data_IF_637516513856
#
_entry.id   IF_637516513856
#
_cell.length_a   1.000
_cell.length_b   1.000
_cell.length_c   1.000
_cell.angle_alpha   90.00
_cell.angle_beta   90.00
_cell.angle_gamma   90.00
#
_symmetry.space_group_name_H-M   'P 1'
#
loop_
_entity.id
_entity.type
_entity.pdbx_description
1 polymer ?
#
# COMPACT_ATOMS: atom_id res chain seq x y z
N UNK A 1 -28.20 -44.81 19.04
CA UNK A 1 -29.92 -44.62 19.42
C UNK A 1 -29.98 -43.33 19.74
N UNK A 2 -31.08 -42.58 18.70
CA UNK A 2 -31.87 -41.87 18.42
C UNK A 2 -31.70 -40.79 17.17
N UNK A 3 -31.98 -40.75 16.29
CA UNK A 3 -31.77 -39.79 14.91
C UNK A 3 -32.75 -38.97 15.08
N UNK A 4 -33.07 -37.96 14.97
CA UNK A 4 -34.13 -36.82 14.22
C UNK A 4 -33.70 -36.20 12.97
N UNK A 5 -34.01 -36.33 12.23
CA UNK A 5 -34.11 -35.44 10.78
C UNK A 5 -34.62 -34.69 11.10
N UNK A 6 -34.63 -33.52 10.47
CA UNK A 6 -35.78 -32.59 9.88
C UNK A 6 -35.66 -32.04 8.86
N UNK A 7 -36.75 -31.97 8.07
CA UNK A 7 -36.61 -31.78 6.79
C UNK A 7 -36.69 -30.13 5.95
N UNK A 8 -36.18 -30.34 4.72
CA UNK A 8 -36.71 -28.92 3.74
C UNK A 8 -37.80 -28.29 3.54
N UNK A 9 -37.40 -27.10 4.00
CA UNK A 9 -39.06 -26.53 2.69
C UNK A 9 -38.38 -25.82 2.14
N UNK A 10 -38.20 -25.62 0.62
CA UNK A 10 -38.55 -24.61 -0.46
C UNK A 10 -39.41 -24.25 -0.62
N UNK A 11 -39.09 -22.60 -0.48
CA UNK A 11 -40.62 -21.49 -1.27
C UNK A 11 -39.91 -20.64 -2.54
N UNK A 12 -40.20 -21.36 -3.73
CA UNK A 12 -39.81 -20.33 -4.95
C UNK A 12 -41.01 -19.80 -4.93
N UNK A 13 -41.16 -18.18 -5.00
CA UNK A 13 -42.07 -17.36 -5.58
C UNK A 13 -41.65 -16.56 -7.26
N UNK A 14 -42.43 -17.39 -8.28
CA UNK A 14 -42.17 -16.85 -9.56
C UNK A 14 -43.69 -15.88 -9.55
N UNK A 15 -43.60 -14.52 -10.04
CA UNK A 15 -44.42 -14.09 -10.17
C UNK A 15 -44.25 -13.09 -11.56
N UNK A 16 -44.96 -13.85 -12.79
CA UNK A 16 -44.63 -13.17 -13.81
C UNK A 16 -46.11 -11.93 -14.18
N UNK A 17 -46.26 -11.15 -14.54
CA UNK A 17 -47.08 -10.32 -15.34
C UNK A 17 -46.80 -9.86 -16.31
N UNK A 18 -47.32 -10.76 -17.86
CA UNK A 18 -47.95 -10.02 -18.78
C UNK A 18 -49.15 -8.97 -18.96
N UNK A 19 -48.78 -7.96 -19.29
CA UNK A 19 -49.95 -7.28 -19.71
C UNK A 19 -49.89 -6.67 -20.93
N UNK A 20 -50.95 -7.17 -21.93
CA UNK A 20 -51.39 -7.15 -23.48
C UNK A 20 -52.34 -5.97 -23.71
N UNK A 21 -52.36 -4.89 -24.19
CA UNK A 21 -53.48 -4.09 -24.88
C UNK A 21 -53.32 -3.86 -26.31
N UNK A 22 -53.71 -4.05 -27.05
CA UNK A 22 -54.60 -3.92 -28.69
C UNK A 22 -54.82 -2.34 -28.31
N UNK A 23 -54.94 -1.55 -29.27
CA UNK A 23 -55.43 -0.55 -29.87
C UNK A 23 -55.42 0.09 -30.61
N UNK A 24 -56.21 0.31 -32.02
CA UNK A 24 -56.14 0.76 -33.58
C UNK A 24 -56.77 1.85 -32.98
N UNK A 25 -56.04 2.83 -34.25
CA UNK A 25 -56.34 4.78 -34.49
C UNK A 25 -55.91 4.65 -35.82
N UNK A 26 -56.01 4.87 -36.92
CA UNK A 26 -55.98 5.76 -37.96
C UNK A 26 -55.04 6.67 -38.56
N UNK A 27 -54.34 6.76 -39.45
CA UNK A 27 -54.49 7.41 -40.98
C UNK A 27 -54.62 9.36 -40.46
N UNK A 28 -53.69 9.33 -40.43
CA UNK A 28 -53.68 10.69 -41.56
C UNK A 28 -52.26 11.42 -41.94
N UNK A 29 -52.06 11.22 -42.97
CA UNK A 29 -50.28 12.01 -43.51
C UNK A 29 -50.36 13.27 -43.95
N UNK A 30 -49.85 14.36 -43.82
CA UNK A 30 -49.73 15.43 -44.20
C UNK A 30 -48.14 15.77 -45.18
N UNK A 31 -48.30 16.28 -46.21
CA UNK A 31 -47.86 16.04 -47.73
C UNK A 31 -46.60 17.24 -47.40
N UNK A 32 -45.44 17.13 -48.20
CA UNK A 32 -44.28 17.67 -47.26
C UNK A 32 -43.78 19.23 -47.78
N UNK A 33 -43.91 19.95 -47.70
CA UNK A 33 -43.31 21.62 -48.29
C UNK A 33 -42.91 21.40 -49.10
N UNK A 34 -42.26 22.90 -50.06
CA UNK A 34 -40.82 22.20 -50.91
C UNK A 34 -39.74 22.83 -50.90
N UNK A 35 -38.67 21.88 -51.47
CA UNK A 35 -37.18 22.10 -51.07
C UNK A 35 -36.94 23.44 -51.18
N UNK A 36 -36.07 24.29 -50.70
CA UNK A 36 -35.16 25.27 -50.83
C UNK A 36 -34.13 24.97 -51.84
N UNK A 37 -33.42 25.37 -52.45
CA UNK A 37 -32.13 25.06 -53.12
C UNK A 37 -30.70 25.11 -52.36
N UNK A 38 -29.97 24.35 -52.53
CA UNK A 38 -28.41 24.32 -51.99
C UNK A 38 -27.81 25.61 -51.65
N UNK A 39 -28.12 26.06 -50.45
CA UNK A 39 -26.59 27.10 -50.18
C UNK A 39 -25.37 26.33 -50.42
N UNK A 40 -24.25 26.65 -51.41
CA UNK A 40 -23.06 25.93 -51.09
C UNK A 40 -22.26 26.45 -50.69
N UNK A 41 -21.81 27.09 -49.29
CA UNK A 41 -21.15 27.05 -48.37
C UNK A 41 -19.78 26.34 -48.37
N UNK A 42 -19.09 26.85 -49.19
CA UNK A 42 -17.57 26.49 -49.07
C UNK A 42 -16.79 27.01 -47.45
N UNK A 43 -16.68 25.84 -46.43
CA UNK A 43 -16.21 25.96 -45.13
C UNK A 43 -14.19 26.11 -45.81
N UNK A 44 -13.31 26.94 -45.01
CA UNK A 44 -12.11 26.57 -45.63
C UNK A 44 -11.51 25.25 -44.57
N UNK A 45 -10.95 24.89 -44.96
CA UNK A 45 -10.38 23.49 -44.60
C UNK A 45 -9.86 24.10 -43.09
N UNK A 46 -10.47 23.82 -41.71
CA UNK A 46 -9.83 24.21 -40.57
C UNK A 46 -8.37 23.31 -40.60
N UNK A 47 -7.43 24.80 -40.40
CA UNK A 47 -6.75 24.35 -40.13
C UNK A 47 -5.99 23.64 -39.05
N UNK A 48 -5.88 22.38 -38.53
CA UNK A 48 -5.73 21.80 -36.88
C UNK A 48 -4.18 22.55 -36.53
N UNK A 49 -4.43 23.68 -36.47
CA UNK A 49 -2.98 24.11 -35.08
C UNK A 49 -3.30 23.58 -34.55
N UNK A 50 -2.35 22.80 -33.82
CA UNK A 50 -1.21 22.08 -32.99
C UNK A 50 -1.90 22.86 -31.42
N UNK A 51 -2.85 21.97 -30.75
CA UNK A 51 -3.11 22.83 -29.64
C UNK A 51 -1.73 23.35 -28.35
N UNK A 52 -1.55 24.32 -28.91
CA UNK A 52 -0.15 25.02 -28.54
C UNK A 52 -0.47 24.75 -26.62
N UNK A 53 0.19 23.64 -26.16
CA UNK A 53 -0.20 22.89 -24.54
C UNK A 53 0.46 24.48 -24.12
N UNK A 54 0.14 25.22 -22.92
CA UNK A 54 0.68 26.44 -22.41
C UNK A 54 1.58 25.29 -21.41
N UNK A 55 2.79 25.91 -21.00
CA UNK A 55 3.61 25.05 -20.58
C UNK A 55 3.66 25.13 -18.86
N UNK A 56 3.70 23.78 -18.20
CA UNK A 56 3.20 23.51 -17.33
C UNK A 56 4.33 24.15 -16.29
N UNK A 57 3.41 23.85 -15.27
CA UNK A 57 4.55 24.55 -13.71
C UNK A 57 5.89 23.83 -13.74
N UNK A 58 5.79 22.49 -13.97
CA UNK A 58 7.15 21.49 -13.73
C UNK A 58 7.72 21.23 -15.11
N UNK A 59 8.09 22.11 -16.69
CA UNK A 59 8.38 22.30 -17.63
C UNK A 59 9.66 22.81 -17.43
N UNK A 60 10.78 22.13 -17.83
CA UNK A 60 11.89 22.09 -17.67
C UNK A 60 12.27 22.22 -16.08
N UNK A 61 12.17 21.56 -15.14
CA UNK A 61 12.15 21.14 -14.25
C UNK A 61 12.57 19.89 -13.10
N UNK A 62 13.42 19.57 -12.71
CA UNK A 62 13.65 18.12 -11.65
C UNK A 62 13.13 18.36 -10.89
N UNK A 63 12.10 17.36 -10.20
CA UNK A 63 11.70 16.76 -9.59
C UNK A 63 12.22 15.93 -8.44
N UNK A 64 12.33 15.71 -7.36
CA UNK A 64 13.14 14.77 -6.87
C UNK A 64 11.85 14.17 -5.77
N UNK A 65 11.70 12.36 -6.20
CA UNK A 65 10.93 11.99 -5.36
C UNK A 65 12.59 11.36 -3.97
N UNK A 66 12.40 11.70 -2.57
CA UNK A 66 12.92 11.76 -1.81
C UNK A 66 12.46 10.43 -0.96
N UNK A 67 13.35 9.47 -1.11
CA UNK A 67 13.05 7.87 -0.58
C UNK A 67 14.02 8.13 0.40
N UNK A 68 13.85 7.81 1.90
CA UNK A 68 14.86 7.85 3.40
C UNK A 68 14.87 6.66 3.61
N UNK A 69 15.19 5.47 2.56
CA UNK A 69 15.77 4.52 2.71
C UNK A 69 16.83 3.88 1.86
N UNK A 70 17.99 3.08 1.97
CA UNK A 70 18.57 2.39 0.44
C UNK A 70 18.13 2.16 -0.48
N UNK A 71 18.29 1.94 -1.86
CA UNK A 71 18.09 1.47 -2.75
C UNK A 71 17.71 -0.19 -2.58
N UNK A 72 16.70 -0.48 -3.68
CA UNK A 72 16.26 -1.59 -4.02
C UNK A 72 15.26 -2.28 -2.58
N UNK A 73 15.03 -2.08 -1.77
CA UNK A 73 14.02 -1.77 -0.76
C UNK A 73 12.50 -1.17 -1.51
N UNK A 74 11.34 -1.91 -0.91
CA UNK A 74 10.12 -1.63 -1.37
C UNK A 74 9.74 -0.45 -1.46
N UNK A 75 10.44 0.66 -0.48
CA UNK A 75 9.84 1.97 -0.89
C UNK A 75 10.31 2.59 -1.98
N UNK A 76 11.95 2.27 -2.05
CA UNK A 76 12.54 2.56 -3.48
C UNK A 76 11.99 2.41 -4.96
N UNK A 77 11.81 0.73 -4.67
CA UNK A 77 10.57 -0.07 -5.75
C UNK A 77 9.28 0.54 -5.88
N UNK A 78 8.75 0.87 -5.20
CA UNK A 78 7.68 1.52 -5.73
C UNK A 78 7.46 3.10 -5.83
N UNK A 79 8.72 3.89 -5.29
CA UNK A 79 9.05 5.32 -6.21
C UNK A 79 9.44 4.92 -7.47
N UNK A 80 10.03 4.36 -7.66
CA UNK A 80 10.91 4.02 -9.47
C UNK A 80 9.64 3.09 -10.48
N UNK A 81 8.69 2.79 -10.06
CA UNK A 81 7.46 2.18 -10.36
C UNK A 81 6.26 3.55 -11.15
N UNK A 82 6.70 4.24 -10.01
CA UNK A 82 5.74 5.29 -10.20
C UNK A 82 6.35 6.70 -10.97
N UNK A 83 8.02 6.88 -10.74
CA UNK A 83 8.26 8.29 -11.21
C UNK A 83 7.94 7.73 -13.20
N UNK A 84 8.12 7.26 -14.06
CA UNK A 84 8.29 7.75 -15.28
C UNK A 84 6.73 8.22 -15.37
N UNK A 85 5.65 7.69 -15.08
CA UNK A 85 4.55 8.03 -15.15
C UNK A 85 4.37 9.41 -14.47
N UNK A 86 4.61 9.43 -13.52
CA UNK A 86 4.60 11.10 -12.74
C UNK A 86 5.28 11.72 -13.69
N UNK A 87 6.30 11.39 -14.26
CA UNK A 87 7.25 12.54 -15.49
C UNK A 87 5.94 12.83 -16.70
N UNK A 88 5.97 11.87 -17.47
CA UNK A 88 4.49 11.92 -18.52
C UNK A 88 3.61 12.25 -17.95
N UNK A 89 2.98 12.93 -17.08
CA UNK A 89 1.76 13.28 -16.57
C UNK A 89 2.35 15.16 -15.81
N UNK A 90 3.30 15.30 -15.73
CA UNK A 90 3.96 16.93 -14.68
C UNK A 90 4.39 17.42 -16.30
N UNK A 91 4.65 16.71 -17.18
CA UNK A 91 4.93 18.28 -18.31
C UNK A 91 5.80 17.34 -19.50
N UNK A 92 6.09 18.21 -20.60
CA UNK A 92 6.73 17.66 -21.75
C UNK A 92 8.25 17.43 -21.29
N UNK A 93 8.93 18.19 -20.25
CA UNK A 93 10.27 18.19 -20.21
C UNK A 93 10.71 18.31 -18.72
N UNK A 94 9.15 17.74 -17.92
CA UNK A 94 9.83 17.66 -16.82
C UNK A 94 10.54 16.29 -16.56
N UNK A 95 11.37 16.36 -15.77
CA UNK A 95 12.02 15.04 -14.99
C UNK A 95 11.76 14.96 -13.16
N UNK A 96 11.45 13.89 -13.11
CA UNK A 96 11.13 13.12 -12.19
C UNK A 96 12.06 12.01 -11.76
N UNK A 97 13.18 11.92 -10.49
CA UNK A 97 14.36 11.42 -10.09
C UNK A 97 13.91 11.05 -8.69
N UNK A 98 14.45 9.48 -8.51
CA UNK A 98 14.52 9.14 -6.91
C UNK A 98 15.59 9.44 -6.56
N UNK A 99 15.89 10.40 -5.29
CA UNK A 99 16.91 10.45 -4.64
C UNK A 99 16.70 9.51 -3.26
N UNK A 100 17.81 8.79 -3.30
CA UNK A 100 17.35 7.99 -1.83
C UNK A 100 18.49 8.69 -0.62
N UNK A 101 18.09 8.50 0.32
CA UNK A 101 18.48 9.28 1.97
C UNK A 101 18.27 9.10 3.09
N UNK A 102 19.41 7.34 3.12
CA UNK A 102 18.85 6.51 3.93
C UNK A 102 19.39 6.93 5.26
N UNK A 103 19.23 6.68 6.40
CA UNK A 103 19.86 6.54 8.02
C UNK A 103 18.72 6.48 9.41
N UNK A 104 18.91 6.19 10.39
CA UNK A 104 17.97 6.20 11.31
C UNK A 104 17.26 5.37 10.94
N UNK A 105 16.59 4.21 10.40
CA UNK A 105 15.38 3.64 9.91
C UNK A 105 14.51 4.10 9.04
N UNK A 106 15.10 6.04 8.47
CA UNK A 106 14.21 6.51 7.13
C UNK A 106 13.98 7.70 8.55
N UNK A 107 14.45 8.14 9.19
CA UNK A 107 14.31 9.20 10.10
C UNK A 107 15.09 10.58 9.66
N UNK A 108 16.32 10.19 9.63
CA UNK A 108 17.25 11.45 9.17
C UNK A 108 17.10 11.86 8.03
N UNK A 109 16.49 11.00 7.02
CA UNK A 109 16.46 11.50 5.21
C UNK A 109 14.97 12.42 5.52
N UNK A 110 13.91 11.71 6.32
CA UNK A 110 12.70 12.79 6.01
C UNK A 110 12.88 13.96 7.64
N UNK A 111 13.76 13.77 8.18
CA UNK A 111 13.95 15.33 9.13
C UNK A 111 14.68 16.44 8.05
N UNK A 112 15.68 15.51 7.31
CA UNK A 112 16.28 16.39 5.95
C UNK A 112 15.40 16.85 4.91
N UNK A 113 14.66 15.93 4.56
CA UNK A 113 13.42 16.37 3.93
C UNK A 113 12.90 18.21 4.54
N UNK A 114 11.72 17.68 5.79
CA UNK A 114 10.70 18.36 6.36
C UNK A 114 11.83 19.66 6.47
N UNK A 115 13.11 19.84 6.66
CA UNK A 115 13.97 21.04 6.82
C UNK A 115 14.55 21.84 5.98
N UNK A 116 14.10 20.84 4.97
CA UNK A 116 14.82 22.21 3.44
C UNK A 116 13.55 21.74 2.46
N UNK A 117 12.95 23.20 2.53
CA UNK A 117 11.82 23.60 1.75
C UNK A 117 11.85 24.14 0.40
N UNK A 118 12.38 23.03 -0.02
CA UNK A 118 12.36 22.87 -1.95
C UNK A 118 11.11 22.71 -2.65
N UNK A 119 10.32 23.14 -3.22
CA UNK A 119 9.19 23.27 -3.82
C UNK A 119 9.30 22.11 -4.74
N UNK A 120 10.09 21.71 -4.97
CA UNK A 120 10.45 20.76 -6.44
C UNK A 120 10.82 19.01 -5.96
N UNK A 121 10.88 19.00 -4.21
CA UNK A 121 11.01 18.01 -3.85
C UNK A 121 9.77 17.43 -2.96
N UNK A 122 9.27 15.97 -3.01
CA UNK A 122 8.51 15.12 -2.23
C UNK A 122 8.85 14.00 -1.73
N UNK A 123 8.71 13.72 -0.54
CA UNK A 123 8.91 12.92 0.35
C UNK A 123 8.00 11.77 -0.32
N UNK A 124 8.53 10.75 -0.35
CA UNK A 124 8.25 9.31 -0.68
C UNK A 124 8.64 8.40 0.79
N UNK A 125 7.53 8.02 1.67
CA UNK A 125 6.98 8.05 3.03
C UNK A 125 6.95 6.68 3.01
N UNK A 126 6.91 5.62 4.54
CA UNK A 126 6.94 4.22 4.64
C UNK A 126 6.37 4.29 5.76
N UNK A 127 5.29 2.75 6.26
CA UNK A 127 5.21 2.92 8.18
C UNK A 127 6.22 2.74 8.83
N UNK A 128 7.54 3.02 8.60
CA UNK A 128 8.75 3.00 9.84
C UNK A 128 8.79 4.25 10.21
N UNK A 129 8.63 5.66 9.32
CA UNK A 129 8.88 6.71 9.97
C UNK A 129 7.27 7.10 10.40
N UNK A 130 6.27 6.57 9.87
CA UNK A 130 5.24 6.54 10.89
C UNK A 130 5.39 6.49 12.06
N UNK A 131 5.61 5.03 11.94
CA UNK A 131 5.53 4.31 13.61
C UNK A 131 6.67 5.39 14.18
N UNK A 132 7.80 5.69 14.14
CA UNK A 132 8.65 6.55 14.88
C UNK A 132 7.87 7.73 15.35
N UNK A 133 7.49 8.29 14.20
CA UNK A 133 6.40 10.09 14.57
C UNK A 133 5.63 9.06 15.64
N UNK A 134 4.33 8.29 15.42
CA UNK A 134 3.25 7.93 16.49
C UNK A 134 3.93 7.46 17.82
N UNK A 135 5.16 6.96 17.75
CA UNK A 135 5.39 6.47 19.08
C UNK A 135 6.09 7.91 20.15
N UNK A 136 6.64 8.87 19.82
CA UNK A 136 7.53 10.05 19.63
C UNK A 136 8.70 9.56 19.92
N UNK A 137 9.42 9.01 18.94
CA UNK A 137 10.86 8.94 18.88
C UNK A 137 11.77 10.28 19.39
N UNK A 138 12.64 10.13 20.18
CA UNK A 138 13.52 11.87 20.17
C UNK A 138 14.20 11.99 19.34
N UNK A 139 14.30 11.42 18.30
CA UNK A 139 14.92 12.10 16.82
C UNK A 139 14.36 12.30 15.86
N UNK A 140 12.64 11.98 15.88
CA UNK A 140 11.87 12.79 15.15
C UNK A 140 11.82 14.59 15.47
N UNK A 141 12.23 15.03 14.41
CA UNK A 141 11.93 16.13 14.10
C UNK A 141 11.27 16.50 13.18
N UNK A 142 10.15 15.91 12.64
CA UNK A 142 8.96 15.96 11.46
C UNK A 142 7.90 15.96 11.78
N UNK A 143 6.85 16.61 10.93
CA UNK A 143 5.46 16.93 11.72
C UNK A 143 4.35 16.49 10.71
N UNK A 144 3.94 15.32 10.38
CA UNK A 144 2.81 15.02 9.42
C UNK A 144 1.94 15.95 9.26
N UNK A 145 1.29 16.32 10.68
CA UNK A 145 0.12 17.57 10.04
C UNK A 145 0.61 19.05 9.51
N UNK A 146 1.95 18.95 9.74
CA UNK A 146 2.18 20.20 8.84
C UNK A 146 2.87 19.60 6.94
N UNK A 147 2.54 18.43 6.45
CA UNK A 147 2.96 18.01 5.11
C UNK A 147 1.51 17.78 4.71
N UNK A 148 1.22 18.28 3.18
CA UNK A 148 0.40 17.61 2.62
C UNK A 148 0.31 16.43 1.91
N UNK A 149 -0.73 15.75 1.54
CA UNK A 149 -0.41 14.71 0.92
C UNK A 149 -0.97 14.76 -0.47
N UNK A 150 -0.31 14.07 -1.32
CA UNK A 150 -0.27 14.38 -2.78
C UNK A 150 -1.42 13.04 -3.01
N UNK A 151 -0.27 11.45 -3.00
CA UNK A 151 -0.98 10.15 -3.33
C UNK A 151 -0.45 9.47 -2.39
N UNK A 152 -1.23 8.14 -2.25
CA UNK A 152 -0.73 7.39 -1.14
C UNK A 152 -1.03 5.43 -2.19
N UNK A 153 -0.58 5.17 -1.16
CA UNK A 153 -1.18 3.69 -1.52
C UNK A 153 -1.40 2.44 -0.40
N UNK A 154 -2.49 1.62 0.10
CA UNK A 154 -1.57 0.97 0.88
C UNK A 154 -0.62 -0.16 0.06
N UNK A 155 0.17 -1.04 1.16
CA UNK A 155 1.06 -2.06 0.64
C UNK A 155 1.34 -3.17 1.50
N UNK A 156 1.00 -4.31 1.61
CA UNK A 156 0.82 -5.73 1.90
C UNK A 156 2.25 -6.06 2.56
N UNK A 157 2.40 -6.89 3.14
CA UNK A 157 3.79 -7.65 3.29
C UNK A 157 3.29 -9.16 3.49
N UNK A 158 4.38 -10.18 3.05
CA UNK A 158 4.33 -11.71 3.32
C UNK A 158 5.87 -11.98 3.78
N UNK A 159 5.39 -12.99 5.32
CA UNK A 159 6.63 -13.74 5.84
C UNK A 159 6.75 -15.34 4.95
N UNK A 160 8.03 -15.42 4.94
CA UNK A 160 8.35 -16.27 4.50
C UNK A 160 9.87 -17.06 5.20
N UNK A 161 9.96 -18.39 5.34
CA UNK A 161 11.07 -19.10 5.84
C UNK A 161 12.23 -19.72 4.95
N UNK A 162 13.52 -20.18 5.29
CA UNK A 162 14.23 -20.94 4.50
C UNK A 162 13.62 -22.12 5.15
N UNK A 163 14.01 -22.88 3.59
CA UNK A 163 13.83 -24.46 3.54
C UNK A 163 14.12 -24.95 4.64
N UNK A 164 15.60 -24.80 5.13
CA UNK A 164 16.25 -24.85 5.96
C UNK A 164 15.65 -25.53 7.51
N UNK A 165 14.59 -25.05 7.57
CA UNK A 165 13.76 -25.12 8.75
C UNK A 165 13.01 -26.46 8.89
N UNK A 166 12.78 -26.87 7.73
CA UNK A 166 11.86 -27.89 7.67
C UNK A 166 10.26 -27.95 7.54
N UNK A 167 9.78 -26.03 7.11
CA UNK A 167 8.81 -25.89 7.86
C UNK A 167 8.30 -26.02 6.50
N UNK A 168 7.64 -26.12 6.08
CA UNK A 168 6.57 -26.26 4.63
C UNK A 168 5.47 -25.76 4.88
N UNK A 169 4.40 -25.79 5.70
CA UNK A 169 3.06 -25.07 6.25
C UNK A 169 2.57 -24.16 7.33
N UNK A 170 2.07 -23.29 7.82
CA UNK A 170 1.53 -22.60 9.12
C UNK A 170 1.72 -23.17 10.21
N UNK A 171 0.79 -24.74 9.93
CA UNK A 171 0.46 -25.67 11.10
C UNK A 171 2.03 -25.91 11.64
N UNK A 172 2.87 -26.02 10.51
CA UNK A 172 4.07 -26.66 11.09
C UNK A 172 5.20 -25.41 12.06
N UNK A 173 4.70 -24.20 11.47
CA UNK A 173 5.57 -23.14 12.11
C UNK A 173 4.93 -23.09 12.96
N UNK A 174 3.92 -23.43 13.92
CA UNK A 174 3.38 -22.92 14.94
C UNK A 174 3.78 -23.77 15.87
N UNK A 175 4.16 -24.99 15.73
CA UNK A 175 4.74 -26.31 16.44
C UNK A 175 5.62 -26.28 16.66
N UNK A 176 6.52 -25.40 15.32
CA UNK A 176 8.56 -25.79 15.60
C UNK A 176 8.95 -25.50 16.41
N UNK A 177 10.03 -26.37 17.36
CA UNK A 177 10.68 -26.19 17.95
C UNK A 177 12.26 -25.61 17.42
N UNK A 178 11.87 -25.40 16.12
CA UNK A 178 13.91 -24.67 15.44
C UNK A 178 13.38 -23.29 15.98
N UNK A 179 14.94 -22.79 16.31
CA UNK A 179 14.99 -21.44 16.62
C UNK A 179 14.97 -21.07 15.66
N UNK A 180 14.10 -19.61 15.34
CA UNK A 180 13.76 -18.74 14.43
C UNK A 180 14.89 -17.67 14.69
N UNK A 181 15.05 -17.31 13.57
CA UNK A 181 16.18 -16.20 13.94
C UNK A 181 15.94 -14.81 12.84
N UNK A 182 15.41 -13.42 12.90
CA UNK A 182 15.05 -12.92 12.35
C UNK A 182 15.59 -11.56 12.18
N UNK A 183 15.93 -10.34 11.12
CA UNK A 183 16.53 -9.42 11.16
C UNK A 183 16.01 -8.44 10.51
N UNK A 184 15.47 -6.95 11.56
CA UNK A 184 14.68 -6.04 11.39
C UNK A 184 15.23 -4.94 11.16
N UNK A 185 14.60 -3.74 10.60
CA UNK A 185 15.66 -2.88 10.70
C UNK A 185 15.20 -1.39 12.08
N UNK A 186 14.03 -1.51 12.51
CA UNK A 186 14.04 -0.98 13.90
C UNK A 186 12.99 -1.50 14.52
N UNK A 187 12.68 -1.88 15.91
CA UNK A 187 11.34 -2.59 16.79
C UNK A 187 10.82 -1.14 16.80
N UNK A 188 10.88 0.36 16.96
CA UNK A 188 10.23 0.91 16.28
C UNK A 188 9.55 1.11 15.22
N UNK A 189 9.81 0.37 14.30
CA UNK A 189 9.39 0.98 12.93
C UNK A 189 8.27 -0.05 12.46
N UNK A 190 8.41 -0.38 10.81
CA UNK A 190 7.37 -1.05 10.23
C UNK A 190 7.73 -2.85 10.45
N UNK A 191 8.50 -2.85 11.40
CA UNK A 191 9.05 -4.64 11.82
C UNK A 191 8.00 -4.67 13.03
N UNK A 192 7.39 -3.65 14.12
CA UNK A 192 6.02 -3.67 14.63
C UNK A 192 5.25 -4.75 13.86
N UNK A 193 4.81 -4.59 12.91
CA UNK A 193 3.28 -5.20 12.57
C UNK A 193 4.15 -7.17 12.69
N UNK A 194 5.24 -7.28 11.94
CA UNK A 194 5.79 -9.13 12.79
C UNK A 194 6.07 -8.96 13.95
N UNK A 195 6.54 -8.30 14.55
CA UNK A 195 6.56 -8.32 15.89
C UNK A 195 5.53 -8.81 16.49
N UNK A 196 4.26 -7.91 16.29
CA UNK A 196 3.32 -8.52 16.90
C UNK A 196 2.61 -9.45 16.06
N UNK A 197 2.38 -9.85 14.79
CA UNK A 197 2.20 -10.97 14.19
C UNK A 197 3.19 -12.63 14.95
N UNK A 198 4.21 -12.56 15.20
CA UNK A 198 4.97 -13.34 15.98
C UNK A 198 4.78 -13.16 17.72
N UNK A 199 3.88 -12.35 18.46
CA UNK A 199 3.79 -12.45 19.57
C UNK A 199 2.64 -12.92 19.86
N UNK A 200 1.26 -12.67 18.31
CA UNK A 200 -0.03 -13.00 18.29
C UNK A 200 0.08 -14.70 18.11
N UNK A 201 1.19 -15.22 17.04
CA UNK A 201 0.85 -16.57 16.93
C UNK A 201 1.95 -17.07 18.35
N UNK A 202 2.16 -16.80 19.01
CA UNK A 202 3.41 -18.00 20.03
C UNK A 202 4.59 -18.01 19.46
N UNK A 203 5.30 -17.29 18.63
CA UNK A 203 6.08 -17.22 18.06
C UNK A 203 7.31 -17.31 19.07
N UNK A 204 8.81 -18.05 19.29
CA UNK A 204 9.96 -17.82 20.31
C UNK A 204 10.88 -17.03 18.44
N UNK A 205 10.85 -16.03 18.66
CA UNK A 205 11.67 -15.22 17.36
C UNK A 205 12.85 -14.81 17.90
N UNK A 206 14.32 -15.18 17.93
CA UNK A 206 15.73 -14.48 18.15
C UNK A 206 15.42 -13.26 16.98
N UNK A 207 15.75 -12.27 17.63
CA UNK A 207 15.86 -10.91 16.50
C UNK A 207 16.52 -9.91 16.76
N UNK A 208 17.29 -9.29 15.69
CA UNK A 208 18.53 -8.79 15.87
C UNK A 208 17.65 -7.48 14.52
N UNK A 209 18.22 -6.08 15.53
CA UNK A 209 17.57 -4.86 14.62
C UNK A 209 19.06 -3.99 14.25
N UNK A 210 18.78 -2.63 13.83
CA UNK A 210 20.13 -1.70 12.95
C UNK A 210 19.90 -2.51 11.36
N UNK A 211 19.55 -3.39 10.73
CA UNK A 211 19.94 -3.04 9.16
C UNK A 211 19.44 -1.98 8.37
N UNK A 212 20.14 -1.94 7.59
CA UNK A 212 19.90 -0.44 6.78
C UNK A 212 18.61 -0.29 5.69
N UNK A 213 17.55 -0.88 6.19
CA UNK A 213 16.44 -1.55 5.65
C UNK A 213 16.38 -2.71 5.13
N UNK A 214 15.06 -3.28 4.70
CA UNK A 214 14.64 -4.57 4.32
C UNK A 214 15.25 -5.16 3.57
N UNK A 215 15.82 -4.55 2.00
CA UNK A 215 17.14 -5.35 1.23
C UNK A 215 18.21 -5.37 1.72
N UNK A 216 18.93 -5.12 3.03
CA UNK A 216 19.73 -5.77 3.77
C UNK A 216 19.87 -7.09 4.95
N UNK A 217 18.33 -6.77 5.41
CA UNK A 217 18.12 -7.80 6.00
C UNK A 217 17.56 -8.89 5.14
N UNK A 218 17.06 -8.87 4.06
CA UNK A 218 16.90 -10.16 2.91
C UNK A 218 17.83 -10.69 2.72
N UNK A 219 19.10 -9.92 2.55
CA UNK A 219 20.44 -10.31 1.95
C UNK A 219 20.82 -11.25 3.24
N UNK A 220 20.68 -10.89 4.63
CA UNK A 220 21.20 -11.13 5.79
C UNK A 220 20.29 -12.75 5.63
N UNK A 221 19.57 -12.99 5.66
CA UNK A 221 18.03 -14.01 5.10
C UNK A 221 19.35 -15.09 4.66
N UNK A 222 19.15 -14.53 2.93
CA UNK A 222 19.86 -15.46 1.93
C UNK A 222 21.16 -15.99 2.10
N UNK A 223 22.18 -15.07 3.31
CA UNK A 223 23.50 -15.56 3.82
C UNK A 223 22.80 -16.90 5.09
N UNK A 224 21.68 -17.05 4.78
CA UNK A 224 21.15 -18.04 6.35
C UNK A 224 21.99 -17.53 7.82
N UNK A 225 21.84 -15.93 8.04
CA UNK A 225 22.37 -15.42 9.40
C UNK A 225 20.72 -15.61 9.71
N UNK A 226 19.86 -15.08 9.21
CA UNK A 226 18.16 -15.15 9.76
C UNK A 226 17.56 -16.84 8.81
N UNK A 227 16.55 -17.02 8.98
CA UNK A 227 15.78 -17.54 8.92
C UNK A 227 14.28 -17.55 8.54
N UNK A 228 13.88 -16.79 9.46
CA UNK A 228 12.68 -16.18 9.16
C UNK A 228 12.73 -14.50 8.33
N UNK A 229 11.54 -14.03 7.91
CA UNK A 229 12.07 -12.77 6.84
C UNK A 229 10.41 -11.98 6.40
N UNK A 230 10.34 -11.13 6.59
CA UNK A 230 9.02 -10.80 5.80
C UNK A 230 9.57 -9.13 5.09
N UNK A 231 9.20 -9.58 3.85
CA UNK A 231 9.28 -8.02 3.03
C UNK A 231 8.25 -7.34 2.65
N UNK A 232 7.70 -6.28 2.44
CA UNK A 232 6.66 -5.08 1.66
C UNK A 232 6.42 -6.41 0.10
N UNK A 233 5.15 -6.37 0.04
CA UNK A 233 4.70 -6.58 -1.43
C UNK A 233 5.94 -6.33 -2.91
N UNK A 234 6.17 -5.23 -2.70
CA UNK A 234 7.11 -4.25 -3.86
C UNK A 234 8.86 -5.10 -3.34
N UNK A 235 9.00 -5.42 -2.53
CA UNK A 235 10.43 -5.76 -1.96
C UNK A 235 10.39 -7.47 -2.18
N UNK A 236 9.26 -8.04 -2.24
CA UNK A 236 9.16 -9.35 -2.13
C UNK A 236 8.79 -9.80 -3.40
N UNK A 237 8.07 -9.17 -4.68
CA UNK A 237 8.34 -9.28 -5.80
C UNK A 237 9.44 -8.95 -6.68
N UNK A 238 10.35 -7.71 -6.50
CA UNK A 238 11.40 -7.56 -6.72
C UNK A 238 12.54 -8.70 -7.02
N UNK A 239 12.10 -9.71 -6.03
CA UNK A 239 13.08 -10.87 -5.96
C UNK A 239 12.55 -12.40 -5.72
N UNK A 240 11.15 -12.27 -5.67
CA UNK A 240 10.39 -13.32 -5.42
C UNK A 240 10.64 -14.46 -6.81
N UNK A 241 10.18 -14.14 -7.55
CA UNK A 241 11.15 -15.10 -9.07
C UNK A 241 12.59 -15.79 -8.67
N UNK A 242 13.16 -15.08 -8.36
CA UNK A 242 14.52 -15.30 -8.35
C UNK A 242 14.87 -16.40 -6.72
N UNK A 243 14.18 -15.88 -5.79
CA UNK A 243 14.48 -17.00 -4.49
C UNK A 243 13.48 -18.23 -4.57
N UNK A 244 12.28 -18.05 -5.26
CA UNK A 244 11.86 -19.34 -5.56
C UNK A 244 12.41 -20.43 -6.32
N UNK A 245 12.66 -19.60 -8.26
CA UNK A 245 13.33 -20.85 -8.39
C UNK A 245 14.80 -21.30 -7.74
N UNK A 246 15.62 -20.69 -7.23
CA UNK A 246 16.72 -21.10 -6.07
C UNK A 246 16.24 -21.85 -4.77
N UNK A 247 14.80 -21.72 -4.93
CA UNK A 247 14.30 -22.69 -3.28
C UNK A 247 15.09 -22.90 -2.31
N UNK A 248 15.14 -20.67 -2.20
CA UNK A 248 15.98 -20.32 -1.04
C UNK A 248 14.47 -19.87 0.50
N UNK A 249 13.40 -19.73 -0.36
CA UNK A 249 12.03 -19.44 0.57
C UNK A 249 11.23 -20.38 0.52
N UNK A 250 10.09 -20.20 1.15
CA UNK A 250 8.77 -20.80 1.23
C UNK A 250 7.68 -19.64 1.84
N UNK A 251 7.17 -19.16 1.35
CA UNK A 251 6.35 -18.24 1.67
C UNK A 251 5.11 -18.95 2.82
N UNK A 252 4.71 -18.14 3.50
CA UNK A 252 4.01 -18.62 4.43
C UNK A 252 2.69 -18.07 4.57
N UNK A 253 2.72 -17.19 5.05
CA UNK A 253 1.50 -16.28 4.84
C UNK A 253 1.46 -14.66 4.62
N UNK A 254 0.90 -13.53 4.84
CA UNK A 254 0.33 -12.24 4.68
C UNK A 254 0.26 -11.67 5.88
N UNK A 255 0.44 -10.64 6.22
CA UNK A 255 -0.15 -9.92 7.23
C UNK A 255 -1.58 -9.78 7.32
N UNK A 256 -1.89 -9.41 6.23
CA UNK A 256 -3.86 -8.89 5.84
C UNK A 256 -3.37 -7.63 5.34
N UNK A 257 -4.21 -6.98 5.07
CA UNK A 257 -4.97 -5.56 5.14
C UNK A 257 -6.47 -5.60 5.96
N UNK A 258 -6.22 -4.17 6.08
CA UNK A 258 -7.83 -3.74 6.78
C UNK A 258 -9.01 -3.36 5.09
N UNK A 259 -9.74 -3.74 5.21
CA UNK A 259 -11.23 -3.47 4.42
C UNK A 259 -11.63 -2.28 5.56
N UNK A 260 -12.54 -1.72 4.71
CA UNK A 260 -13.65 -0.51 5.15
C UNK A 260 -14.19 -0.72 6.31
N UNK A 261 -14.54 -1.74 7.12
CA UNK A 261 -15.03 -2.13 8.32
C UNK A 261 -14.16 -2.45 9.14
N UNK A 262 -13.14 -2.38 8.87
CA UNK A 262 -11.71 -2.72 9.89
C UNK A 262 -11.35 -4.29 10.03
N UNK A 263 -11.59 -5.25 9.33
CA UNK A 263 -11.78 -6.24 9.48
C UNK A 263 -10.63 -6.66 8.61
N UNK A 264 -9.66 -7.72 9.17
CA UNK A 264 -8.34 -8.16 8.77
C UNK A 264 -9.16 -9.32 7.31
N UNK A 265 -8.63 -8.45 6.40
CA UNK A 265 -8.85 -9.57 4.77
C UNK A 265 -7.42 -9.99 4.07
N UNK A 266 -7.23 -10.65 2.81
CA UNK A 266 -6.38 -11.50 2.25
C UNK A 266 -5.65 -10.19 1.71
N UNK A 267 -4.29 -10.19 1.24
CA UNK A 267 -4.18 -9.35 0.54
C UNK A 267 -4.24 -9.74 -0.74
N UNK A 268 -4.97 -8.81 -1.47
CA UNK A 268 -5.01 -9.03 -2.81
C UNK A 268 -3.88 -9.25 -4.20
N UNK A 269 -2.79 -8.99 -3.27
CA UNK A 269 -1.20 -9.77 -4.31
C UNK A 269 -0.76 -10.94 -3.88
N UNK A 270 -1.73 -11.27 -3.04
CA UNK A 270 -0.73 -13.05 -2.73
C UNK A 270 -2.14 -13.73 -1.92
N UNK A 271 -3.55 -13.52 -3.10
CA UNK A 271 -5.06 -14.13 -2.31
C UNK A 271 -4.75 -15.52 -2.17
N UNK A 272 -3.84 -16.31 -2.55
CA UNK A 272 -3.61 -17.73 -2.04
C UNK A 272 -2.79 -17.90 -0.55
N UNK A 273 -2.55 -16.92 -0.16
CA UNK A 273 -1.80 -17.02 1.12
C UNK A 273 -2.38 -16.66 2.42
N UNK A 274 -2.79 -17.25 3.38
CA UNK A 274 -3.47 -17.05 4.58
C UNK A 274 -2.87 -15.73 5.40
N UNK A 275 -3.76 -15.11 6.01
CA UNK A 275 -3.42 -13.99 6.80
C UNK A 275 -3.15 -14.47 8.14
N UNK A 276 -2.39 -13.75 8.74
CA UNK A 276 -2.07 -13.84 10.44
C UNK A 276 -3.51 -14.18 11.45
N UNK A 277 -4.41 -13.52 10.71
CA UNK A 277 -5.71 -14.37 11.53
C UNK A 277 -6.13 -15.24 11.01
N UNK A 278 -5.93 -15.74 9.63
CA UNK A 278 -6.08 -17.26 9.28
C UNK A 278 -5.25 -17.96 9.86
N UNK A 279 -4.19 -17.70 10.49
CA UNK A 279 -3.06 -18.62 10.75
C UNK A 279 -3.21 -19.05 12.26
N UNK A 280 -4.05 -18.02 13.21
CA UNK A 280 -3.61 -17.67 14.08
C UNK A 280 -5.11 -18.91 14.44
N UNK A 281 -6.52 -18.60 13.77
CA UNK A 281 -7.42 -19.60 13.47
C UNK A 281 -7.18 -21.09 13.17
N UNK A 282 -5.87 -21.51 12.36
CA UNK A 282 -5.31 -23.06 12.35
C UNK A 282 -4.33 -23.25 13.30
N UNK A 283 -3.96 -22.65 14.45
CA UNK A 283 -3.08 -22.96 15.07
C UNK A 283 -3.75 -23.25 16.81
N UNK A 284 -4.68 -22.55 16.99
CA UNK A 284 -5.39 -22.36 18.51
C UNK A 284 -6.96 -22.41 18.31
N UNK A 285 -7.47 -23.17 16.89
CA UNK A 285 -9.18 -23.39 16.94
C UNK A 285 -9.97 -22.37 16.78
N UNK A 286 -9.05 -20.91 17.24
CA UNK A 286 -10.25 -19.60 17.27
C UNK A 286 -10.31 -18.31 16.96
N UNK A 287 -10.72 -17.34 16.70
CA UNK A 287 -10.39 -15.96 16.10
C UNK A 287 -9.80 -15.80 17.26
N UNK A 288 -8.46 -14.53 17.11
CA UNK A 288 -7.76 -13.79 17.46
C UNK A 288 -8.71 -12.46 18.17
N UNK A 289 -8.55 -12.28 19.54
CA UNK A 289 -9.45 -11.11 20.15
C UNK A 289 -8.53 -10.40 21.19
N UNK A 290 -8.88 -9.91 22.03
CA UNK A 290 -8.35 -9.18 22.75
C UNK A 290 -7.07 -7.89 22.74
N UNK A 291 -6.62 -7.49 23.55
CA UNK A 291 -5.73 -6.26 23.49
C UNK A 291 -4.63 -6.39 22.36
N UNK A 292 -4.26 -7.14 22.37
CA UNK A 292 -3.09 -7.40 20.91
C UNK A 292 -4.02 -7.40 19.66
N UNK A 293 -4.68 -8.10 19.75
CA UNK A 293 -5.21 -8.29 18.43
C UNK A 293 -5.84 -7.14 17.80
N UNK A 294 -6.32 -5.95 18.87
CA UNK A 294 -6.66 -4.80 18.47
C UNK A 294 -5.66 -3.81 18.19
N UNK A 295 -4.78 -4.08 19.04
CA UNK A 295 -3.17 -3.33 18.60
C UNK A 295 -2.49 -3.80 17.10
N UNK A 296 -3.02 -5.11 17.22
CA UNK A 296 -2.54 -5.51 15.34
C UNK A 296 -3.61 -4.86 14.80
N UNK A 297 -4.78 -5.12 14.78
CA UNK A 297 -5.12 -4.06 13.88
C UNK A 297 -4.86 -2.47 13.44
N UNK A 298 -4.98 -1.78 14.58
CA UNK A 298 -4.50 -0.69 14.58
C UNK A 298 -2.75 -0.39 14.12
N UNK A 299 -2.32 -1.15 13.90
CA UNK A 299 -0.44 -0.84 13.64
C UNK A 299 -0.73 -1.87 12.10
N UNK A 300 -2.03 -2.40 11.63
CA UNK A 300 -2.15 -2.76 10.33
C UNK A 300 -2.67 -1.51 9.17
N UNK A 301 -3.46 -0.88 10.10
CA UNK A 301 -4.27 0.69 9.69
C UNK A 301 -2.95 1.55 9.69
N UNK A 302 -1.66 1.69 10.63
CA UNK A 302 -0.65 2.83 10.38
C UNK A 302 0.28 2.75 10.01
N UNK A 303 1.04 1.00 9.35
CA UNK A 303 1.85 0.48 8.55
C UNK A 303 1.59 0.18 7.52
N UNK A 304 0.37 -0.27 6.91
CA UNK A 304 0.04 -1.06 5.96
C UNK A 304 -0.97 -0.31 5.08
N UNK A 305 -1.69 0.34 5.34
CA UNK A 305 -2.92 0.82 5.26
C UNK A 305 -2.29 2.29 4.40
N UNK A 306 -1.83 2.90 5.01
CA UNK A 306 -0.90 3.69 4.19
C UNK A 306 0.58 4.03 4.09
N UNK A 307 0.93 2.76 4.20
CA UNK A 307 2.54 2.25 3.75
C UNK A 307 2.97 2.95 2.80
N UNK A 308 2.73 3.47 1.43
CA UNK A 308 3.74 3.90 0.80
C UNK A 308 2.51 5.89 0.75
N UNK A 309 3.14 6.49 1.01
CA UNK A 309 2.47 7.90 0.29
C UNK A 309 3.35 9.22 0.24
N UNK A 310 3.02 10.48 -1.02
CA UNK A 310 3.51 10.86 -1.32
C UNK A 310 3.16 12.29 -0.38
N UNK A 311 4.33 13.07 -0.32
CA UNK A 311 4.33 14.38 0.61
C UNK A 311 4.79 15.63 0.29
N UNK A 312 4.18 16.97 0.05
CA UNK A 312 4.96 17.93 -0.09
C UNK A 312 4.27 18.86 1.10
N UNK A 313 5.19 20.00 1.39
CA UNK A 313 5.57 20.58 2.53
C UNK A 313 4.70 21.14 2.46
N UNK A 314 3.37 22.19 3.61
CA UNK A 314 2.19 22.43 3.63
C UNK A 314 2.38 24.44 3.16
N UNK A 315 3.04 24.57 3.09
CA UNK A 315 3.34 26.25 2.36
C UNK A 315 3.81 26.27 0.83
N UNK A 316 3.78 24.77 -0.15
CA UNK A 316 3.66 24.39 -1.02
C UNK A 316 2.78 25.04 -2.10
N UNK A 317 3.26 26.13 -3.24
CA UNK A 317 1.72 27.05 -3.72
C UNK A 317 0.67 25.84 -4.25
N UNK A 318 -0.70 26.62 -3.77
CA UNK A 318 -1.23 25.76 -4.49
C UNK A 318 -1.68 25.78 -5.88
N UNK A 319 -1.13 25.64 -6.92
CA UNK A 319 -1.23 25.41 -7.87
C UNK A 319 0.07 24.21 -8.18
N UNK A 320 0.87 24.36 -7.28
CA UNK A 320 1.79 23.08 -7.52
C UNK A 320 1.54 21.70 -7.13
N UNK A 321 0.62 22.17 -6.13
CA UNK A 321 -0.19 21.09 -5.26
C UNK A 321 -0.94 20.42 -6.50
N UNK A 322 -1.76 21.06 -6.83
CA UNK A 322 -2.92 20.84 -7.60
C UNK A 322 -2.33 19.92 -8.95
N UNK A 323 -1.57 20.74 -9.67
CA UNK A 323 -0.74 19.99 -10.77
C UNK A 323 0.42 18.61 -9.87
N UNK A 324 0.96 18.55 -8.95
CA UNK A 324 1.18 17.09 -8.77
C UNK A 324 -0.03 16.01 -8.33
N UNK A 325 -1.22 16.68 -8.13
CA UNK A 325 -2.52 15.59 -7.46
C UNK A 325 -3.03 15.03 -8.86
N UNK A 326 -3.03 16.41 -10.32
CA UNK A 326 -3.32 16.13 -11.24
C UNK A 326 -2.62 15.04 -11.80
N UNK A 327 -1.15 15.23 -11.86
CA UNK A 327 -0.22 14.42 -12.17
C UNK A 327 -0.11 12.58 -11.74
N UNK A 328 -0.46 13.17 -10.24
CA UNK A 328 -0.62 11.34 -9.67
C UNK A 328 -1.73 10.62 -10.25
N UNK A 329 -2.66 11.49 -10.01
CA UNK A 329 -4.25 10.53 -10.73
C UNK A 329 -4.37 10.41 -12.23
N UNK A 330 -3.44 11.35 -12.85
CA UNK A 330 -3.40 10.50 -14.01
C UNK A 330 -2.37 9.92 -14.51
N UNK A 331 -1.60 9.38 -13.60
CA UNK A 331 -0.55 8.35 -12.98
C UNK A 331 -0.68 7.24 -12.86
N UNK A 332 -1.89 7.07 -11.81
CA UNK A 332 -2.49 5.84 -10.95
C UNK A 332 -3.90 5.05 -12.45
N UNK A 333 -4.31 6.32 -12.92
CA UNK A 333 -4.94 5.88 -14.33
C UNK A 333 -4.63 5.63 -15.45
N UNK A 334 -3.29 5.46 -15.88
CA UNK A 334 -2.88 4.98 -16.59
C UNK A 334 -2.68 3.27 -16.92
N UNK A 335 -3.32 2.89 -17.36
CA UNK A 335 -3.68 1.20 -18.17
C UNK A 335 -2.38 0.73 -18.11
N UNK A 336 -1.04 1.60 -18.56
CA UNK A 336 0.51 0.70 -18.62
C UNK A 336 0.91 0.76 -17.46
N UNK A 337 0.76 1.58 -16.26
CA UNK A 337 1.35 2.15 -15.20
C UNK A 337 0.11 0.63 -14.45
N UNK A 338 -1.11 0.38 -14.12
CA UNK A 338 -1.65 -0.71 -14.28
C UNK A 338 -1.09 -2.19 -14.56
N UNK A 339 -1.05 -1.94 -15.55
CA UNK A 339 -0.51 -3.59 -16.19
C UNK A 339 1.27 -3.28 -15.37
N UNK A 340 1.99 -2.78 -15.44
CA UNK A 340 3.38 -2.91 -14.75
C UNK A 340 3.24 -2.72 -13.29
N UNK A 341 2.46 -1.95 -12.79
CA UNK A 341 2.59 -1.92 -11.26
C UNK A 341 1.91 -3.37 -10.53
N UNK A 342 1.35 -3.87 -10.66
CA UNK A 342 0.75 -5.50 -10.47
C UNK A 342 1.88 -6.39 -10.42
N UNK A 343 2.95 -6.35 -11.42
CA UNK A 343 4.14 -7.14 -11.49
C UNK A 343 5.42 -6.35 -10.56
N UNK A 344 5.07 -5.40 -10.01
CA UNK A 344 6.20 -4.51 -9.42
C UNK A 344 5.62 -4.42 -7.87
N UNK A 345 4.69 -3.74 -7.67
CA UNK A 345 4.12 -2.93 -6.56
C UNK A 345 2.86 -3.92 -5.74
N UNK A 346 2.30 -4.62 -6.41
CA UNK A 346 1.39 -5.31 -6.21
C UNK A 346 -0.61 -4.53 -7.20
N UNK A 347 -1.20 -5.09 -6.34
CA UNK A 347 -2.35 -4.58 -7.13
C UNK A 347 -3.13 -3.91 -6.31
N UNK A 348 -3.23 -2.88 -5.55
CA UNK A 348 -3.51 -2.17 -4.92
C UNK A 348 -4.44 -1.07 -5.17
N UNK A 349 -5.50 -0.29 -4.13
CA UNK A 349 -5.99 0.61 -4.83
C UNK A 349 -5.07 1.87 -4.37
N UNK A 350 -5.29 3.14 -5.41
CA UNK A 350 -4.36 4.34 -4.99
C UNK A 350 -5.45 5.14 -4.44
N UNK A 351 -5.00 6.57 -3.58
CA UNK A 351 -5.78 7.21 -3.16
C UNK A 351 -4.85 8.62 -3.26
N UNK A 352 -5.82 9.36 -4.04
CA UNK A 352 -5.19 10.97 -4.46
C UNK A 352 -5.49 12.66 -3.49
N UNK A 353 -4.61 12.98 -3.20
CA UNK A 353 -5.31 14.19 -3.04
C UNK A 353 -5.83 14.06 -1.45
N UNK A 354 -7.30 14.75 -1.68
CA UNK A 354 -7.94 14.62 -0.55
C UNK A 354 -8.38 13.63 0.36
N UNK A 355 -8.48 12.42 -0.43
CA UNK A 355 -8.94 11.51 0.08
C UNK A 355 -7.28 10.40 0.83
N UNK A 356 -6.38 10.73 0.04
CA UNK A 356 -5.05 10.38 0.48
C UNK A 356 -4.73 11.21 1.92
N UNK A 357 -5.02 12.71 2.30
CA UNK A 357 -5.12 13.06 3.57
C UNK A 357 -5.96 12.18 4.54
N UNK A 358 -7.33 12.05 3.84
CA UNK A 358 -8.37 11.83 5.07
C UNK A 358 -8.02 10.39 5.13
N UNK A 359 -7.87 9.61 4.48
CA UNK A 359 -7.09 7.91 4.87
C UNK A 359 -5.90 8.09 5.60
N UNK A 360 -5.27 9.30 5.52
CA UNK A 360 -3.47 9.48 6.75
C UNK A 360 -4.45 9.85 7.69
N UNK A 361 -5.36 10.56 7.84
CA UNK A 361 -6.04 11.32 9.31
C UNK A 361 -6.52 9.64 9.83
N UNK A 362 -7.33 8.96 9.38
CA UNK A 362 -7.97 8.16 10.00
C UNK A 362 -7.00 6.77 10.24
N UNK A 363 -6.03 6.20 9.83
CA UNK A 363 -5.30 4.75 10.01
C UNK A 363 -3.86 5.68 10.73
N UNK A 364 -3.84 6.68 10.98
CA UNK A 364 -2.65 7.53 11.72
C UNK A 364 -3.37 7.42 13.32
N UNK A 365 -5.00 6.87 13.53
CA UNK A 365 -5.06 7.25 14.86
C UNK A 365 -4.99 6.20 15.23
N UNK A 366 -3.91 5.75 16.23
CA UNK A 366 -3.66 5.29 17.62
C UNK A 366 -4.12 5.49 19.11
N UNK A 367 -5.07 4.53 19.82
CA UNK A 367 -5.71 5.05 20.83
C UNK A 367 -4.66 5.01 21.91
N UNK A 368 -4.69 5.83 22.68
CA UNK A 368 -3.89 6.50 24.03
C UNK A 368 -3.32 5.22 24.41
N UNK A 369 -4.37 3.98 25.07
CA UNK A 369 -4.28 2.49 25.00
C UNK A 369 -3.73 1.70 24.85
N UNK A 370 -3.65 1.71 22.99
CA UNK A 370 -2.66 0.38 22.18
C UNK A 370 -1.14 1.43 22.04
N UNK A 371 -1.36 2.71 22.27
CA UNK A 371 0.22 3.52 21.96
C UNK A 371 1.12 3.12 23.62
N UNK A 372 0.45 2.90 24.97
CA UNK A 372 1.23 2.76 25.95
C UNK A 372 1.40 1.24 25.78
N UNK A 373 0.56 0.25 25.44
CA UNK A 373 0.39 -1.33 25.27
C UNK A 373 1.36 -1.08 24.46
N UNK A 374 1.85 -0.98 23.05
CA UNK A 374 2.82 -1.16 22.17
C UNK A 374 4.29 -0.71 22.89
N UNK A 375 4.11 0.98 23.81
CA UNK A 375 5.60 0.92 23.99
C UNK A 375 6.03 -0.36 25.20
N UNK A 376 5.01 -0.46 26.24
CA UNK A 376 5.57 -1.54 27.22
C UNK A 376 6.06 -2.80 26.25
N UNK A 377 5.52 -2.80 25.64
CA UNK A 377 5.42 -4.39 24.84
C UNK A 377 7.09 -3.84 24.02
N UNK A 378 7.32 -3.07 23.69
CA UNK A 378 8.61 -2.67 22.54
C UNK A 378 9.63 -2.52 23.41
N UNK A 379 9.46 -2.10 24.87
CA UNK A 379 10.38 -1.78 25.95
C UNK A 379 10.56 -3.13 26.46
N UNK A 380 9.67 -4.13 27.16
CA UNK A 380 10.12 -5.00 27.89
C UNK A 380 10.52 -6.41 27.07
N UNK A 381 10.23 -6.38 25.98
CA UNK A 381 10.53 -7.50 25.10
C UNK A 381 11.60 -7.13 23.81
N UNK A 382 11.63 -5.92 23.76
CA UNK A 382 12.89 -5.30 22.76
C UNK A 382 13.99 -4.45 22.99
N UNK A 383 13.51 -3.98 24.23
CA UNK A 383 14.60 -2.86 24.72
C UNK A 383 14.55 -2.09 24.49
N UNK A 384 13.54 -1.32 23.49
CA UNK A 384 13.55 0.24 23.00
C UNK A 384 13.08 0.98 24.13
N UNK A 385 14.09 2.13 23.90
CA UNK A 385 13.60 3.38 25.40
C UNK A 385 13.07 4.60 23.90
N UNK A 386 12.15 5.19 24.58
CA UNK A 386 11.49 6.25 24.30
C UNK A 386 11.38 7.68 24.32
#
# INVERSE_FOLDING_TARGET
>A
MIQRQFTQVFIIILASLSIQACGLGTLFSPSPPPSSPPSSSSQPPSLNTPATTQPTLYDHQTVELIVPFTPGGGTDTWARALAPFLQEHLGRTAQVQVVNKPGDSGVAGTNEFFHNHNPHTILVSSGSIFFAYLLGESSVDYDFNELIAILGSPVGGIVFVSPSLGINNVTELCTTEQPLRYAGVSASGLDIVSLLAFELLGLEVDTTFGYDGKGASRVAFEQGITNIEYQTTPGYLANAERLLNANAIIPLFTFGLLNNQGEVVRDPAFSDLPTVKDVYAQCFGTEPTGVAWNVYKATLAAGLTIQKMMWVHGDTPAEAITALRQAAQAAVDDPKFTESAQNLIGNYDFFVGHEAQVTFAAASSLSPESIIWLKSLLKETYGVEF
#
